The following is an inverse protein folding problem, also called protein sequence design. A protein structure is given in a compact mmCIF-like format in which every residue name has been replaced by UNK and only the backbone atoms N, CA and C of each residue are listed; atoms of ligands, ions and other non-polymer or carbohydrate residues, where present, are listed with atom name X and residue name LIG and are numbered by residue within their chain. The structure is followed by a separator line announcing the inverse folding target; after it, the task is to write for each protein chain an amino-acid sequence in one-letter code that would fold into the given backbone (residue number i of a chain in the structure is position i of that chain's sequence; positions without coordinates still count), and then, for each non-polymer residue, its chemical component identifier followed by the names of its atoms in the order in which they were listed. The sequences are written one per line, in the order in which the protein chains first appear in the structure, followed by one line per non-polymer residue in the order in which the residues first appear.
data_IF_290241717448
#
_entry.id   IF_290241717448
#
_cell.length_a   1.000
_cell.length_b   1.000
_cell.length_c   1.000
_cell.angle_alpha   90.00
_cell.angle_beta   90.00
_cell.angle_gamma   90.00
#
_symmetry.space_group_name_H-M   'P 1'
#
loop_
_entity.id
_entity.type
_entity.pdbx_description
1 polymer ?
#
# COMPACT_ATOMS: atom_id res chain seq x y z
N UNK A 1 -39.53 -19.23 -19.23
CA UNK A 1 -38.47 -18.96 -18.05
C UNK A 1 -36.93 -18.69 -17.98
N UNK A 2 -36.75 -18.30 -17.07
CA UNK A 2 -35.36 -16.81 -17.96
C UNK A 2 -34.51 -17.43 -16.70
N UNK A 3 -33.90 -18.82 -16.76
CA UNK A 3 -33.23 -19.50 -16.23
C UNK A 3 -31.56 -18.86 -16.72
N UNK A 4 -31.42 -18.64 -17.66
CA UNK A 4 -29.98 -17.93 -18.02
C UNK A 4 -29.22 -16.73 -17.58
N UNK A 5 -30.56 -16.28 -17.58
CA UNK A 5 -30.12 -15.01 -16.54
C UNK A 5 -29.75 -15.08 -14.82
N UNK A 6 -30.61 -15.53 -14.70
CA UNK A 6 -30.54 -16.22 -13.16
C UNK A 6 -29.15 -16.54 -12.84
N UNK A 7 -28.84 -17.76 -13.47
CA UNK A 7 -27.77 -18.65 -13.57
C UNK A 7 -26.49 -17.60 -13.73
N UNK A 8 -26.42 -16.64 -14.28
CA UNK A 8 -25.22 -15.72 -14.83
C UNK A 8 -25.20 -14.78 -13.16
N UNK A 9 -26.16 -14.24 -12.85
CA UNK A 9 -25.85 -13.28 -11.72
C UNK A 9 -25.42 -14.51 -10.50
N UNK A 10 -26.11 -15.31 -10.26
CA UNK A 10 -26.23 -16.45 -8.94
C UNK A 10 -24.39 -16.39 -8.84
N UNK A 11 -23.69 -16.76 -10.12
CA UNK A 11 -22.69 -17.05 -10.81
C UNK A 11 -21.39 -15.78 -10.37
N UNK A 12 -22.07 -14.81 -10.80
CA UNK A 12 -21.19 -13.69 -10.41
C UNK A 12 -21.15 -13.28 -9.25
N UNK A 13 -22.31 -13.24 -8.37
CA UNK A 13 -22.42 -12.92 -6.55
C UNK A 13 -21.79 -13.77 -6.23
N UNK A 14 -21.87 -15.15 -6.77
CA UNK A 14 -20.80 -15.92 -5.69
C UNK A 14 -19.17 -15.95 -6.35
N UNK A 15 -18.72 -15.12 -7.52
CA UNK A 15 -17.82 -15.12 -7.66
C UNK A 15 -16.82 -13.77 -6.68
N UNK A 16 -18.13 -13.13 -6.63
CA UNK A 16 -17.95 -11.85 -5.59
C UNK A 16 -17.21 -12.11 -4.27
N UNK A 17 -18.20 -12.58 -3.80
CA UNK A 17 -17.97 -14.09 -2.46
C UNK A 17 -17.09 -13.69 -2.17
N UNK A 18 -16.62 -15.05 -3.52
CA UNK A 18 -15.00 -15.74 -3.48
C UNK A 18 -13.80 -14.88 -3.09
N UNK A 19 -14.01 -13.80 -3.85
CA UNK A 19 -12.95 -12.87 -4.19
C UNK A 19 -13.09 -11.84 -2.77
N UNK A 20 -13.86 -11.64 -2.18
CA UNK A 20 -13.75 -10.83 -1.12
C UNK A 20 -13.57 -11.63 0.05
N UNK A 21 -13.02 -12.77 0.20
CA UNK A 21 -12.62 -14.13 1.13
C UNK A 21 -11.03 -14.01 0.85
N UNK A 22 -10.52 -14.18 -0.49
CA UNK A 22 -9.24 -13.95 -1.14
C UNK A 22 -8.69 -12.68 -0.65
N UNK A 23 -9.45 -11.42 -0.89
CA UNK A 23 -8.72 -10.72 -0.47
C UNK A 23 -8.54 -10.27 1.08
N UNK A 24 -9.68 -10.74 1.87
CA UNK A 24 -9.74 -10.59 3.55
C UNK A 24 -8.72 -11.38 4.20
N UNK A 25 -8.34 -12.84 3.32
CA UNK A 25 -7.22 -13.67 3.37
C UNK A 25 -5.94 -13.25 3.07
N UNK A 26 -5.58 -11.91 2.48
CA UNK A 26 -4.65 -11.48 2.00
C UNK A 26 -3.43 -11.14 2.78
N UNK A 27 -4.57 -10.44 4.01
CA UNK A 27 -3.57 -9.94 5.50
C UNK A 27 -3.29 -8.26 5.02
N UNK A 28 -3.47 -7.82 3.76
CA UNK A 28 -3.28 -6.40 2.75
C UNK A 28 -4.23 -5.48 3.23
N UNK A 29 -5.63 -6.21 4.15
CA UNK A 29 -6.77 -5.03 4.18
C UNK A 29 -7.33 -5.00 5.51
N UNK A 30 -7.47 -3.86 5.87
CA UNK A 30 -8.00 -3.93 7.19
C UNK A 30 -9.00 -4.42 7.77
N UNK A 31 -9.99 -4.22 7.35
CA UNK A 31 -11.36 -4.05 7.43
C UNK A 31 -12.22 -4.56 5.83
N UNK A 32 -13.49 -4.67 6.30
CA UNK A 32 -14.29 -5.09 5.73
C UNK A 32 -14.57 -3.80 4.43
N UNK A 33 -14.59 -2.80 4.18
CA UNK A 33 -14.74 -1.71 4.05
C UNK A 33 -13.88 -1.60 2.88
N UNK A 34 -12.11 -2.03 3.88
CA UNK A 34 -11.08 -1.94 2.38
C UNK A 34 -11.18 -2.79 1.17
N UNK A 35 -12.41 -4.34 1.72
CA UNK A 35 -12.42 -4.73 0.86
C UNK A 35 -13.08 -4.58 -0.07
N UNK A 36 -14.53 -3.76 0.31
CA UNK A 36 -15.22 -3.56 -0.83
C UNK A 36 -14.53 -2.36 -1.66
N UNK A 37 -13.97 -1.62 -1.14
CA UNK A 37 -13.41 -0.42 -2.15
C UNK A 37 -12.24 -1.33 -3.06
N UNK A 38 -11.53 -2.06 -2.82
CA UNK A 38 -11.09 -2.97 -3.73
C UNK A 38 -11.59 -3.98 -4.25
N UNK A 39 -13.06 -4.31 -4.31
CA UNK A 39 -13.81 -4.96 -5.15
C UNK A 39 -13.96 -3.84 -6.03
N UNK A 40 -14.87 -2.73 -5.56
CA UNK A 40 -15.34 -1.51 -6.22
C UNK A 40 -14.48 -0.92 -7.04
N UNK A 41 -13.42 -0.20 -6.76
CA UNK A 41 -12.42 0.14 -7.35
C UNK A 41 -11.08 -0.31 -8.60
N UNK A 42 -10.46 -1.45 -7.70
CA UNK A 42 -9.49 -1.97 -8.00
C UNK A 42 -10.04 -3.19 -9.56
N UNK A 43 -11.23 -3.84 -9.05
CA UNK A 43 -12.00 -4.88 -9.61
C UNK A 43 -12.79 -5.04 -10.49
N UNK A 44 -13.21 -3.41 -10.49
CA UNK A 44 -14.58 -3.25 -11.19
C UNK A 44 -15.85 -3.86 -10.65
N UNK A 45 -16.30 -4.26 -9.65
CA UNK A 45 -17.58 -4.97 -9.29
C UNK A 45 -18.23 -3.87 -8.58
N UNK A 46 -19.06 -3.44 -9.22
CA UNK A 46 -19.81 -1.92 -8.85
C UNK A 46 -21.07 -2.56 -7.67
N UNK A 47 -21.55 -3.82 -8.17
CA UNK A 47 -22.37 -4.23 -6.58
C UNK A 47 -22.02 -5.21 -5.59
N UNK A 48 -20.30 -5.06 -5.39
CA UNK A 48 -19.68 -6.17 -4.46
C UNK A 48 -20.22 -5.14 -3.15
N UNK A 49 -20.03 -3.95 -2.95
CA UNK A 49 -20.38 -3.46 -1.42
C UNK A 49 -21.80 -4.44 -0.99
N UNK A 50 -22.79 -3.44 -2.13
CA UNK A 50 -24.52 -4.42 -1.45
C UNK A 50 -24.48 -6.02 -1.43
N UNK A 51 -23.29 -6.58 -2.13
CA UNK A 51 -23.47 -8.20 -1.80
C UNK A 51 -22.83 -8.59 -0.54
N UNK A 52 -21.85 -7.80 0.01
CA UNK A 52 -21.38 -8.07 1.26
C UNK A 52 -21.26 -7.52 2.61
N UNK A 53 -22.33 -6.02 2.29
CA UNK A 53 -22.92 -5.30 3.19
C UNK A 53 -23.55 -5.85 4.38
N UNK A 54 -24.19 -7.08 4.66
CA UNK A 54 -24.35 -8.10 5.15
C UNK A 54 -24.13 -8.29 6.65
N UNK A 55 -24.78 -7.83 8.02
CA UNK A 55 -23.87 -7.78 8.98
C UNK A 55 -23.08 -8.73 9.88
N UNK A 56 -23.51 -10.16 9.09
CA UNK A 56 -23.04 -11.16 9.65
C UNK A 56 -21.51 -11.51 8.11
N UNK A 57 -22.04 -11.58 7.27
CA UNK A 57 -20.84 -11.01 6.19
C UNK A 57 -19.50 -10.41 6.36
N UNK A 58 -19.68 -9.28 6.95
CA UNK A 58 -18.90 -8.25 7.52
C UNK A 58 -18.15 -8.51 8.67
N UNK A 59 -19.05 -9.61 9.55
CA UNK A 59 -18.23 -9.86 10.92
C UNK A 59 -16.86 -10.93 10.44
N UNK A 60 -17.77 -11.81 9.91
CA UNK A 60 -16.64 -12.76 9.00
C UNK A 60 -15.41 -12.55 8.16
N UNK A 61 -15.91 -11.35 7.28
CA UNK A 61 -14.58 -10.63 6.75
C UNK A 61 -13.44 -9.61 7.29
N UNK A 62 -14.16 -8.94 8.92
CA UNK A 62 -13.08 -8.33 9.54
C UNK A 62 -12.37 -9.60 10.53
N UNK A 63 -12.93 -10.47 11.03
CA UNK A 63 -12.30 -11.48 11.76
C UNK A 63 -11.05 -11.89 10.30
N UNK A 64 -11.37 -12.41 9.37
CA UNK A 64 -10.58 -13.01 8.46
C UNK A 64 -9.69 -12.27 8.07
N UNK A 65 -9.60 -10.90 7.99
CA UNK A 65 -8.62 -9.82 7.86
C UNK A 65 -7.35 -9.33 9.25
N UNK A 66 -8.37 -9.43 10.39
CA UNK A 66 -7.31 -9.74 11.68
C UNK A 66 -6.45 -10.76 11.56
N UNK A 67 -7.33 -12.34 11.22
CA UNK A 67 -6.26 -13.18 11.68
C UNK A 67 -5.24 -13.18 10.25
N UNK A 68 -5.57 -12.99 9.01
CA UNK A 68 -4.66 -12.79 7.99
C UNK A 68 -3.44 -12.07 8.74
N UNK A 69 -3.99 -10.56 9.42
CA UNK A 69 -2.97 -9.84 10.03
C UNK A 69 -2.01 -10.40 10.70
N UNK A 70 -2.62 -10.72 11.89
CA UNK A 70 -1.87 -11.78 12.45
C UNK A 70 -0.74 -12.89 12.07
N UNK A 71 -1.30 -13.44 11.45
CA UNK A 71 -0.14 -14.49 10.77
C UNK A 71 0.62 -13.94 9.89
N UNK A 72 0.72 -12.66 9.78
CA UNK A 72 2.05 -11.97 8.87
C UNK A 72 2.81 -10.82 9.58
N UNK A 73 2.14 -10.76 11.08
CA UNK A 73 2.29 -9.98 11.75
C UNK A 73 3.97 -10.66 12.59
N UNK A 74 5.20 -10.09 11.96
CA UNK A 74 6.30 -10.76 12.94
C UNK A 74 6.02 -11.39 14.41
N UNK A 75 6.53 -12.40 14.94
CA UNK A 75 6.79 -12.49 16.40
C UNK A 75 7.02 -11.89 17.06
N UNK A 76 6.83 -11.07 18.12
CA UNK A 76 7.38 -10.04 18.86
C UNK A 76 8.70 -10.49 19.25
N UNK A 77 9.71 -9.48 18.93
CA UNK A 77 11.02 -10.04 19.61
C UNK A 77 11.37 -9.84 20.82
N UNK A 78 11.87 -11.26 21.62
CA UNK A 78 11.80 -11.38 22.82
C UNK A 78 12.20 -10.03 23.70
N UNK A 79 11.28 -9.77 24.86
CA UNK A 79 11.25 -8.31 24.92
C UNK A 79 12.52 -8.94 26.14
N UNK A 80 13.75 -8.11 26.13
CA UNK A 80 14.94 -7.81 26.52
C UNK A 80 14.95 -7.12 27.37
N UNK A 81 14.72 -8.14 28.69
CA UNK A 81 14.28 -7.29 30.38
C UNK A 81 15.58 -6.85 30.62
N UNK A 82 15.96 -5.23 30.00
CA UNK A 82 16.41 -4.46 30.54
C UNK A 82 16.03 -3.81 31.77
N UNK A 83 16.86 -4.57 32.88
CA UNK A 83 16.92 -4.63 34.25
C UNK A 83 17.74 -3.44 34.41
N UNK A 84 17.51 -2.03 34.42
CA UNK A 84 17.85 -1.49 34.79
C UNK A 84 17.48 -0.35 36.21
N UNK A 85 18.77 0.09 37.54
CA UNK A 85 18.91 1.08 37.25
C UNK A 85 20.48 1.54 37.77
N UNK A 86 21.19 2.33 36.97
CA UNK A 86 21.35 3.99 37.74
C UNK A 86 22.96 3.55 38.34
N UNK A 87 23.83 4.69 38.79
CA UNK A 87 23.62 5.73 37.88
C UNK A 87 24.81 6.87 37.71
N UNK A 88 25.11 8.28 37.34
CA UNK A 88 26.11 9.41 37.18
C UNK A 88 27.33 9.16 36.65
N UNK A 89 27.34 10.01 35.35
CA UNK A 89 28.03 11.27 35.77
C UNK A 89 28.04 12.29 34.16
N UNK A 90 27.92 13.58 34.53
CA UNK A 90 27.90 14.55 33.89
C UNK A 90 29.12 15.38 33.12
N UNK A 91 29.20 15.23 32.30
CA UNK A 91 29.96 15.82 31.95
C UNK A 91 29.77 17.18 30.84
N UNK A 92 29.01 18.32 31.02
CA UNK A 92 28.81 19.33 30.25
C UNK A 92 30.21 20.11 29.83
N UNK A 93 30.41 19.81 28.38
CA UNK A 93 31.90 21.01 27.93
C UNK A 93 31.17 21.76 27.20
N UNK A 94 30.01 22.81 27.27
CA UNK A 94 29.75 23.97 26.22
C UNK A 94 31.40 25.17 26.18
N UNK A 95 32.31 24.85 24.87
CA UNK A 95 33.08 25.92 25.15
C UNK A 95 32.75 26.49 23.44
N UNK A 96 31.97 27.01 23.13
CA UNK A 96 32.77 28.49 22.85
C UNK A 96 33.71 28.50 21.37
N UNK A 97 33.24 29.17 20.47
CA UNK A 97 33.99 30.28 19.82
C UNK A 97 33.80 29.37 18.06
N UNK A 98 32.91 30.25 17.59
CA UNK A 98 33.22 30.63 16.07
C UNK A 98 34.64 30.91 15.60
N UNK A 99 34.68 30.47 14.48
CA UNK A 99 35.91 30.87 14.00
C UNK A 99 36.46 30.14 12.59
N UNK A 100 36.01 30.86 11.20
CA UNK A 100 35.90 30.29 9.96
C UNK A 100 37.19 29.93 9.47
N UNK A 101 37.35 27.89 9.31
CA UNK A 101 38.22 28.09 8.93
C UNK A 101 37.97 27.38 7.32
N UNK A 102 38.31 28.03 6.05
CA UNK A 102 38.00 27.78 4.93
C UNK A 102 38.82 26.23 4.92
N UNK A 103 37.97 25.90 3.85
CA UNK A 103 38.34 24.03 3.11
C UNK A 103 39.33 24.08 2.21
N UNK A 104 40.70 23.36 2.75
CA UNK A 104 41.94 23.06 2.33
C UNK A 104 42.00 22.30 0.75
N UNK A 105 42.54 22.66 -0.29
CA UNK A 105 42.45 22.08 -1.33
C UNK A 105 42.84 20.53 -1.30
N UNK A 106 42.55 20.09 -0.92
CA UNK A 106 42.69 18.58 -0.95
C UNK A 106 41.26 17.51 -1.11
N UNK A 107 40.47 18.56 -1.02
CA UNK A 107 39.50 17.73 -1.45
C UNK A 107 38.65 17.07 -2.72
N UNK A 108 39.94 17.36 -3.66
CA UNK A 108 39.50 16.71 -5.43
C UNK A 108 40.46 16.01 -6.21
N UNK A 109 40.17 14.94 -5.46
CA UNK A 109 41.53 13.70 -5.91
C UNK A 109 40.95 12.52 -5.62
N UNK A 110 39.53 12.12 -5.61
CA UNK A 110 39.26 10.88 -5.81
C UNK A 110 37.56 10.37 -6.26
N UNK A 111 37.75 10.66 -7.74
CA UNK A 111 36.25 10.12 -8.64
C UNK A 111 36.73 9.11 -9.50
N UNK A 112 36.28 7.69 -9.76
CA UNK A 112 36.27 7.23 -10.77
C UNK A 112 34.76 7.54 -11.14
N UNK A 113 34.53 8.13 -12.51
CA UNK A 113 33.32 7.97 -12.59
C UNK A 113 32.13 7.10 -13.83
N UNK A 114 31.27 7.02 -13.44
CA UNK A 114 30.33 6.32 -14.49
C UNK A 114 29.37 6.88 -14.46
N UNK A 115 28.79 7.96 -15.20
CA UNK A 115 27.42 8.64 -15.80
C UNK A 115 27.07 7.52 -17.07
N UNK A 116 26.47 6.41 -16.93
CA UNK A 116 25.06 6.86 -18.04
C UNK A 116 24.39 5.61 -18.05
N UNK A 117 22.97 5.42 -17.67
CA UNK A 117 21.84 4.68 -18.11
C UNK A 117 20.66 5.63 -17.70
N UNK A 118 20.32 6.77 -18.58
CA UNK A 118 19.30 7.14 -18.96
C UNK A 118 18.67 6.46 -20.04
N UNK A 119 17.08 6.18 -19.85
CA UNK A 119 16.36 5.66 -20.85
C UNK A 119 14.85 5.35 -20.43
N UNK A 120 14.65 6.20 -20.47
CA UNK A 120 12.66 6.59 -21.42
C UNK A 120 11.58 5.80 -21.17
N UNK A 121 10.88 5.74 -19.97
CA UNK A 121 9.68 5.90 -20.04
C UNK A 121 8.36 6.63 -20.30
N UNK A 122 8.49 7.22 -21.15
CA UNK A 122 7.42 7.99 -21.85
C UNK A 122 5.88 8.11 -21.54
N UNK A 123 5.43 8.96 -20.11
CA UNK A 123 4.07 9.40 -20.11
C UNK A 123 3.61 9.90 -20.92
N UNK A 124 2.88 8.70 -21.78
CA UNK A 124 2.29 8.77 -23.08
C UNK A 124 0.49 9.39 -22.33
N UNK A 125 0.41 10.82 -21.89
CA UNK A 125 -1.03 11.77 -21.14
C UNK A 125 -1.49 11.77 -22.74
N UNK A 126 -2.32 10.74 -22.86
CA UNK A 126 -3.37 11.20 -24.42
C UNK A 126 -4.39 12.46 -23.72
N UNK A 127 -4.03 13.41 -24.10
CA UNK A 127 -5.19 14.68 -24.53
C UNK A 127 -5.59 15.07 -25.50
N UNK A 128 -7.11 15.36 -25.85
CA UNK A 128 -7.90 16.42 -26.69
C UNK A 128 -6.99 16.45 -28.23
N UNK A 129 -8.19 15.91 -29.37
CA UNK A 129 -8.51 17.13 -30.14
C UNK A 129 -8.42 16.21 -31.70
N UNK A 130 -9.54 16.14 -32.33
CA UNK A 130 -9.94 17.12 -33.39
C UNK A 130 -11.23 16.94 -33.87
N UNK A 131 -12.24 17.86 -33.88
CA UNK A 131 -13.76 18.05 -34.63
C UNK A 131 -12.54 18.61 -35.87
N UNK A 132 -12.89 17.69 -37.12
CA UNK A 132 -13.19 18.47 -38.36
C UNK A 132 -14.47 17.48 -38.88
N UNK A 133 -15.47 18.21 -39.34
CA UNK A 133 -16.41 17.95 -40.36
C UNK A 133 -15.60 18.11 -42.03
N UNK A 134 -15.99 16.83 -42.72
CA UNK A 134 -16.65 16.83 -43.70
C UNK A 134 -17.57 15.94 -44.72
N UNK A 135 -17.93 16.72 -45.57
CA UNK A 135 -19.44 16.41 -46.22
C UNK A 135 -19.10 15.06 -47.53
N UNK A 136 -19.82 14.22 -47.74
CA UNK A 136 -20.14 13.71 -48.91
C UNK A 136 -21.66 12.70 -49.01
#
# INVERSE_FOLDING_TARGET
MSTGHDDLDAWKRRRTIELAFELADSGRYEDFTDVAYALQFERGMATAQALIDDPEMRRVLNRRCADARDKLAPPPAPEVVQDEPAPVVEAVAESSNDHAQMPRADDFARTPSFMRRALNFVWRSGNAGDLNSAPS
#
